data_IF_361950336252
#
_entry.id   IF_361950336252
#
_cell.length_a   1.000
_cell.length_b   1.000
_cell.length_c   1.000
_cell.angle_alpha   90.00
_cell.angle_beta   90.00
_cell.angle_gamma   90.00
#
_symmetry.space_group_name_H-M   'P 1'
#
loop_
_entity.id
_entity.type
_entity.pdbx_description
1 polymer ?
#
# COMPACT_ATOMS: atom_id res chain seq x y z
N UNK A 1 17.25 86.76 -20.70
CA UNK A 1 18.60 86.07 -19.93
C UNK A 1 18.01 85.16 -19.11
N UNK A 2 18.58 83.82 -19.55
CA UNK A 2 19.38 82.92 -20.85
C UNK A 2 18.73 81.48 -21.04
N UNK A 3 18.58 81.40 -22.46
CA UNK A 3 19.71 80.44 -23.10
C UNK A 3 19.40 78.69 -22.32
N UNK A 4 19.15 77.63 -23.11
CA UNK A 4 19.34 77.32 -24.24
C UNK A 4 18.83 75.60 -24.30
N UNK A 5 18.31 75.11 -25.30
CA UNK A 5 18.35 74.12 -26.29
C UNK A 5 18.30 72.90 -25.57
N UNK A 6 18.12 71.49 -25.72
CA UNK A 6 17.27 71.00 -27.55
C UNK A 6 17.29 69.33 -27.46
N UNK A 7 16.09 68.72 -27.56
CA UNK A 7 16.29 68.14 -28.47
C UNK A 7 16.29 66.22 -27.89
N UNK A 8 15.11 65.63 -28.24
CA UNK A 8 15.03 63.97 -28.14
C UNK A 8 15.56 62.74 -27.24
N UNK A 9 14.96 62.18 -26.92
CA UNK A 9 14.47 60.98 -27.78
C UNK A 9 13.24 60.24 -27.10
N UNK A 10 12.29 59.69 -28.66
CA UNK A 10 11.36 58.81 -28.14
C UNK A 10 11.54 57.24 -27.84
N UNK A 11 10.52 56.80 -26.64
CA UNK A 11 10.40 55.39 -27.47
C UNK A 11 8.96 54.78 -26.33
N UNK A 12 8.54 54.78 -26.77
CA UNK A 12 7.12 53.94 -26.75
C UNK A 12 6.68 53.57 -25.33
N UNK A 13 5.95 54.40 -25.14
CA UNK A 13 4.15 53.59 -24.19
C UNK A 13 3.64 52.44 -25.00
N UNK A 14 4.36 51.17 -24.72
CA UNK A 14 3.40 50.35 -25.41
C UNK A 14 2.05 50.64 -24.67
N UNK A 15 1.21 50.75 -25.26
CA UNK A 15 -0.36 50.69 -25.59
C UNK A 15 -0.77 48.74 -25.29
N UNK A 16 -1.51 48.95 -24.24
CA UNK A 16 -1.51 47.37 -23.23
C UNK A 16 -2.73 47.30 -24.66
N UNK A 17 -2.29 46.20 -26.21
CA UNK A 17 -3.68 45.10 -26.73
C UNK A 17 -3.81 44.51 -25.90
N UNK A 18 -5.29 44.68 -25.77
CA UNK A 18 -6.00 43.88 -25.25
C UNK A 18 -6.07 42.88 -26.41
N UNK A 19 -5.62 41.61 -25.98
CA UNK A 19 -5.65 40.44 -26.65
C UNK A 19 -7.36 39.78 -26.88
N UNK A 20 -7.89 39.82 -28.16
CA UNK A 20 -9.03 39.61 -28.26
C UNK A 20 -8.88 37.74 -27.88
N UNK A 21 -9.61 37.32 -27.03
CA UNK A 21 -9.15 36.21 -26.74
C UNK A 21 -10.74 35.76 -27.43
N UNK A 22 -9.99 34.77 -28.69
CA UNK A 22 -10.86 33.79 -29.55
C UNK A 22 -11.68 33.11 -28.50
N UNK A 23 -13.42 33.01 -28.72
CA UNK A 23 -14.24 31.87 -28.15
C UNK A 23 -13.79 30.70 -28.07
N UNK A 24 -13.79 30.75 -29.46
CA UNK A 24 -13.29 28.60 -29.80
C UNK A 24 -12.12 28.00 -29.04
N UNK A 25 -11.03 29.44 -29.07
CA UNK A 25 -9.81 29.47 -28.34
C UNK A 25 -10.01 28.67 -26.86
N UNK A 26 -11.03 29.75 -25.67
CA UNK A 26 -11.60 28.98 -24.63
C UNK A 26 -12.08 28.27 -24.67
N UNK A 27 -12.82 27.75 -25.64
CA UNK A 27 -14.10 26.19 -25.24
C UNK A 27 -13.28 25.18 -25.95
N UNK A 28 -11.80 25.18 -26.52
CA UNK A 28 -11.04 23.99 -26.46
C UNK A 28 -10.25 23.92 -25.54
N UNK A 29 -9.88 24.97 -24.83
CA UNK A 29 -8.67 25.13 -23.43
C UNK A 29 -9.58 24.37 -22.27
N UNK A 30 -10.84 24.35 -22.26
CA UNK A 30 -11.98 24.47 -21.20
C UNK A 30 -12.26 22.68 -21.80
N UNK A 31 -12.08 21.91 -22.60
CA UNK A 31 -12.46 20.83 -23.44
C UNK A 31 -11.20 19.75 -22.50
N UNK A 32 -10.10 20.43 -23.20
CA UNK A 32 -9.21 19.51 -22.63
C UNK A 32 -8.35 19.53 -21.24
N UNK A 33 -9.32 20.79 -20.61
CA UNK A 33 -9.28 20.31 -19.06
C UNK A 33 -10.19 19.49 -18.53
N UNK A 34 -11.52 19.41 -19.13
CA UNK A 34 -12.58 18.58 -18.79
C UNK A 34 -11.66 17.31 -19.13
N UNK A 35 -11.06 17.01 -19.95
CA UNK A 35 -10.66 15.59 -20.44
C UNK A 35 -9.81 15.19 -19.32
N UNK A 36 -8.55 15.77 -19.22
CA UNK A 36 -7.57 15.46 -17.85
C UNK A 36 -8.24 14.72 -16.73
N UNK A 37 -9.11 15.68 -16.46
CA UNK A 37 -9.95 15.48 -14.86
C UNK A 37 -10.58 14.23 -15.43
N UNK A 38 -11.14 13.94 -16.28
CA UNK A 38 -12.27 13.14 -16.68
C UNK A 38 -11.21 11.84 -16.23
N UNK A 39 -10.12 11.52 -16.85
CA UNK A 39 -8.79 10.33 -16.95
C UNK A 39 -8.59 10.52 -16.24
N UNK A 40 -8.08 11.50 -15.00
CA UNK A 40 -7.40 11.35 -13.58
C UNK A 40 -8.82 10.68 -12.38
N UNK A 41 -10.15 11.41 -12.72
CA UNK A 41 -11.06 10.19 -12.17
C UNK A 41 -11.41 8.90 -12.31
N UNK A 42 -11.36 8.80 -13.63
CA UNK A 42 -11.52 7.23 -13.74
C UNK A 42 -10.29 6.67 -13.73
N UNK A 43 -9.07 6.72 -13.67
CA UNK A 43 -8.04 6.25 -13.14
C UNK A 43 -7.49 6.25 -11.48
N UNK A 44 -8.65 7.42 -10.58
CA UNK A 44 -8.08 7.10 -9.49
C UNK A 44 -9.50 5.93 -8.64
N UNK A 45 -10.57 6.01 -9.63
CA UNK A 45 -11.47 5.30 -9.17
C UNK A 45 -11.29 3.41 -9.34
N UNK A 46 -10.59 3.43 -10.48
CA UNK A 46 -9.98 1.42 -10.24
C UNK A 46 -8.87 1.65 -9.01
N UNK A 47 -7.97 2.61 -8.77
CA UNK A 47 -6.90 2.41 -7.88
C UNK A 47 -7.85 2.21 -6.43
N UNK A 48 -8.82 2.66 -6.27
CA UNK A 48 -9.71 2.19 -4.98
C UNK A 48 -10.71 1.22 -5.27
N UNK A 49 -10.63 0.66 -6.56
CA UNK A 49 -11.47 -0.41 -6.14
C UNK A 49 -10.35 -1.74 -5.70
N UNK A 50 -8.97 -1.64 -6.38
CA UNK A 50 -8.43 -2.65 -5.39
C UNK A 50 -8.24 -2.59 -4.26
N UNK A 51 -7.99 -1.51 -3.53
CA UNK A 51 -7.53 -1.47 -2.12
C UNK A 51 -9.25 -2.06 -1.29
N UNK A 52 -10.56 -1.78 -2.12
CA UNK A 52 -11.70 -2.53 -1.44
C UNK A 52 -11.95 -3.68 -1.64
N UNK A 53 -11.20 -4.56 -2.48
CA UNK A 53 -11.06 -6.14 -2.51
C UNK A 53 -10.34 -6.64 -1.53
N UNK A 54 -9.74 -5.98 -0.94
CA UNK A 54 -9.12 -6.59 0.39
C UNK A 54 -9.41 -7.38 1.25
N UNK A 55 -10.98 -7.12 1.73
CA UNK A 55 -11.67 -7.71 3.00
C UNK A 55 -12.55 -9.14 2.29
N UNK A 56 -11.66 -9.79 3.06
CA UNK A 56 -11.62 -11.16 3.22
C UNK A 56 -12.11 -12.18 1.98
N UNK A 57 -10.78 -13.33 2.59
CA UNK A 57 -10.89 -14.65 1.97
C UNK A 57 -11.47 -15.85 2.11
N UNK A 58 -12.69 -15.43 2.52
CA UNK A 58 -14.10 -16.29 3.01
C UNK A 58 -14.49 -16.65 1.64
N UNK A 59 -14.44 -18.13 1.00
CA UNK A 59 -14.82 -18.64 0.06
C UNK A 59 -13.65 -19.28 -1.10
N UNK A 60 -12.43 -18.83 -0.58
CA UNK A 60 -11.39 -18.71 -1.58
C UNK A 60 -10.80 -19.96 -0.88
N UNK A 61 -9.89 -20.50 -1.92
CA UNK A 61 -9.08 -22.50 -1.43
C UNK A 61 -7.82 -21.69 -2.01
N UNK A 62 -6.91 -22.46 -1.57
CA UNK A 62 -5.24 -22.05 -1.87
C UNK A 62 -5.14 -22.86 -2.95
N UNK A 63 -4.75 -22.36 -4.44
CA UNK A 63 -4.13 -23.26 -5.52
C UNK A 63 -2.78 -23.45 -5.59
N UNK A 64 -1.91 -22.17 -5.06
CA UNK A 64 -0.10 -22.10 -5.28
C UNK A 64 0.50 -21.70 -4.43
N UNK A 65 1.07 -21.76 -3.29
CA UNK A 65 2.04 -21.28 -2.87
C UNK A 65 3.85 -21.52 -2.87
N UNK A 66 4.11 -20.51 -3.44
CA UNK A 66 5.74 -20.09 -3.43
C UNK A 66 6.12 -19.72 -2.35
N UNK A 67 7.34 -20.27 -2.30
CA UNK A 67 8.41 -19.78 -1.12
C UNK A 67 9.17 -18.43 -1.83
N UNK A 68 8.92 -17.13 -0.83
CA UNK A 68 9.63 -16.06 -1.75
C UNK A 68 10.77 -15.31 -0.85
N UNK A 69 10.98 -15.46 0.38
CA UNK A 69 11.40 -15.46 1.39
C UNK A 69 11.65 -16.15 2.57
N UNK A 70 13.05 -15.95 3.23
CA UNK A 70 13.06 -16.45 5.25
C UNK A 70 13.84 -15.11 5.29
N UNK A 71 13.26 -15.01 6.53
CA UNK A 71 13.82 -13.83 7.49
C UNK A 71 13.85 -14.36 9.12
N UNK A 72 14.94 -13.47 9.63
CA UNK A 72 14.76 -13.73 11.13
C UNK A 72 13.50 -12.74 11.67
N UNK A 73 13.00 -13.39 13.03
CA UNK A 73 12.40 -12.31 13.45
C UNK A 73 13.10 -11.68 14.64
N UNK A 74 12.52 -10.22 14.77
CA UNK A 74 13.27 -9.05 15.79
C UNK A 74 12.12 -9.64 16.83
N UNK A 75 13.25 -10.12 18.20
CA UNK A 75 12.81 -10.14 19.43
C UNK A 75 12.25 -8.78 20.11
N UNK A 76 11.07 -8.22 20.50
CA UNK A 76 10.58 -7.08 20.99
C UNK A 76 10.27 -7.51 22.65
N UNK A 77 11.28 -6.67 23.20
CA UNK A 77 10.69 -7.28 25.12
C UNK A 77 10.23 -8.46 25.37
N UNK A 78 10.82 -9.64 24.65
CA UNK A 78 11.02 -11.56 24.59
C UNK A 78 9.44 -11.95 24.00
N UNK A 79 9.10 -11.01 22.48
CA UNK A 79 7.87 -11.39 21.97
C UNK A 79 8.92 -11.48 20.59
N UNK A 80 7.97 -12.09 19.80
CA UNK A 80 8.21 -12.61 18.38
C UNK A 80 7.26 -11.36 17.62
N UNK A 81 5.59 -11.67 17.91
CA UNK A 81 4.59 -11.26 16.95
C UNK A 81 3.70 -10.41 18.19
N UNK A 82 3.26 -9.44 17.91
CA UNK A 82 1.73 -8.89 18.88
C UNK A 82 0.73 -9.75 18.15
N UNK A 83 -0.53 -9.83 18.89
CA UNK A 83 -1.45 -9.98 18.60
C UNK A 83 -2.36 -8.93 18.66
N UNK A 84 -3.50 -8.59 18.39
CA UNK A 84 -4.57 -7.64 18.28
C UNK A 84 -5.90 -8.15 17.54
N UNK A 85 -6.71 -6.95 17.54
CA UNK A 85 -8.20 -6.60 17.22
C UNK A 85 -8.30 -5.51 16.09
N UNK A 86 -8.44 -5.47 15.41
CA UNK A 86 -8.83 -4.43 14.56
C UNK A 86 -10.28 -4.48 13.78
N UNK A 87 -11.11 -3.96 13.56
CA UNK A 87 -12.36 -3.73 13.39
C UNK A 87 -12.94 -4.91 13.72
N UNK A 88 -13.23 -6.12 14.47
CA UNK A 88 -13.53 -7.67 15.11
C UNK A 88 -12.74 -8.37 14.08
N UNK A 89 -11.45 -7.75 14.09
CA UNK A 89 -10.28 -9.01 12.99
C UNK A 89 -9.45 -9.27 13.84
N UNK A 90 -8.68 -10.21 13.67
CA UNK A 90 -7.84 -10.67 14.52
C UNK A 90 -6.40 -10.59 13.47
N UNK A 91 -5.37 -10.01 13.91
CA UNK A 91 -4.00 -9.01 13.16
C UNK A 91 -2.90 -9.55 13.96
N UNK A 92 -1.66 -10.02 13.34
CA UNK A 92 -0.36 -9.78 13.83
C UNK A 92 0.37 -8.97 13.27
N UNK A 93 1.10 -8.77 14.26
CA UNK A 93 2.10 -8.09 13.96
C UNK A 93 3.56 -7.67 14.07
N UNK A 94 4.12 -8.26 13.12
CA UNK A 94 5.83 -8.56 13.23
C UNK A 94 6.71 -7.73 12.52
N UNK A 95 8.12 -8.09 12.89
CA UNK A 95 9.14 -6.89 12.14
C UNK A 95 10.07 -8.22 11.61
N UNK A 96 10.93 -8.15 10.47
CA UNK A 96 11.86 -9.08 10.42
C UNK A 96 13.02 -8.58 10.11
N UNK A 97 13.69 -9.13 10.31
CA UNK A 97 15.54 -8.98 9.97
C UNK A 97 16.41 -9.37 9.16
N UNK A 98 17.18 -9.27 7.97
CA UNK A 98 17.62 -10.02 7.16
C UNK A 98 18.88 -8.97 6.49
N UNK A 99 20.21 -9.35 7.04
CA UNK A 99 21.65 -9.29 6.89
C UNK A 99 21.42 -8.01 7.29
N UNK A 100 20.93 -8.29 8.54
CA UNK A 100 21.19 -6.35 9.73
C UNK A 100 20.63 -5.88 9.54
N UNK A 101 19.48 -5.54 8.26
CA UNK A 101 18.37 -4.59 7.98
C UNK A 101 16.94 -5.48 8.53
N UNK A 102 16.39 -4.20 9.30
CA UNK A 102 14.98 -4.88 10.06
C UNK A 102 13.66 -3.96 8.94
N UNK A 103 12.53 -4.54 8.65
CA UNK A 103 11.60 -3.98 8.17
C UNK A 103 11.07 -2.99 8.41
N UNK A 104 9.64 -2.51 8.06
CA UNK A 104 9.20 -1.92 9.15
C UNK A 104 8.12 -2.92 9.63
N UNK A 105 6.84 -2.78 10.47
CA UNK A 105 6.17 -3.64 10.84
C UNK A 105 5.45 -4.45 9.83
N UNK A 106 5.28 -5.35 10.09
CA UNK A 106 4.14 -6.32 9.39
C UNK A 106 3.15 -6.52 9.96
N UNK A 107 2.23 -5.99 9.31
CA UNK A 107 0.45 -6.29 9.90
C UNK A 107 -0.29 -7.25 8.67
N UNK A 108 -1.06 -8.66 9.33
CA UNK A 108 -0.93 -9.53 8.90
C UNK A 108 -2.42 -9.94 9.11
N UNK A 109 -3.84 -10.05 9.07
CA UNK A 109 -4.66 -10.39 9.33
C UNK A 109 -4.62 -11.93 9.88
N UNK A 110 -5.39 -12.93 10.85
CA UNK A 110 -5.13 -14.21 11.29
C UNK A 110 -5.38 -15.41 10.29
N UNK A 111 -5.66 -15.17 9.04
CA UNK A 111 -5.46 -15.80 7.93
C UNK A 111 -4.91 -15.68 7.03
N UNK A 112 -4.04 -15.30 7.05
CA UNK A 112 -2.57 -14.88 6.45
C UNK A 112 -0.94 -15.33 6.77
N UNK A 113 -1.40 -15.98 8.36
CA UNK A 113 -0.44 -16.25 9.08
C UNK A 113 -0.62 -17.65 9.40
N UNK A 114 0.58 -18.65 9.69
CA UNK A 114 0.59 -20.09 10.28
C UNK A 114 1.39 -19.83 11.44
N UNK A 115 0.78 -20.05 12.30
CA UNK A 115 1.93 -20.11 13.86
C UNK A 115 2.52 -21.62 13.92
N UNK A 116 3.84 -21.71 13.79
CA UNK A 116 4.52 -22.94 14.38
C UNK A 116 5.10 -23.15 15.72
N UNK A 117 4.55 -23.61 16.38
CA UNK A 117 5.69 -23.65 17.66
C UNK A 117 6.65 -24.51 17.53
N UNK A 118 8.01 -23.73 17.68
CA UNK A 118 9.12 -24.72 17.63
C UNK A 118 10.23 -24.43 18.99
N UNK A 119 10.47 -25.68 19.57
CA UNK A 119 11.47 -25.53 20.26
C UNK A 119 13.41 -25.73 19.94
N UNK A 120 13.99 -25.11 20.79
CA UNK A 120 15.38 -24.87 20.12
C UNK A 120 16.59 -25.95 20.00
N UNK A 121 15.50 -26.87 20.34
CA UNK A 121 16.38 -28.71 20.30
C UNK A 121 16.09 -29.32 19.52
N UNK A 122 15.06 -29.40 18.79
CA UNK A 122 14.90 -30.59 17.86
C UNK A 122 14.20 -30.42 16.40
N UNK A 123 14.11 -29.21 16.12
CA UNK A 123 13.34 -28.59 15.24
C UNK A 123 14.12 -28.21 13.67
N UNK A 124 14.04 -28.44 12.45
CA UNK A 124 14.59 -28.59 11.23
C UNK A 124 14.73 -26.40 11.09
N UNK A 125 13.14 -26.28 11.58
CA UNK A 125 13.05 -24.61 11.39
C UNK A 125 13.35 -23.83 12.92
N UNK A 126 13.99 -23.05 12.58
CA UNK A 126 15.15 -22.50 13.83
C UNK A 126 13.91 -21.58 14.79
N UNK A 127 13.70 -21.40 15.77
CA UNK A 127 13.00 -20.61 16.52
C UNK A 127 13.23 -19.26 15.85
N UNK A 128 12.36 -18.27 16.16
CA UNK A 128 12.31 -16.86 15.52
C UNK A 128 12.31 -16.35 14.14
N UNK A 129 12.10 -17.72 13.19
CA UNK A 129 11.93 -17.56 11.68
C UNK A 129 10.62 -17.06 11.19
N UNK A 130 11.02 -16.56 10.05
CA UNK A 130 9.42 -16.32 9.44
C UNK A 130 9.45 -16.75 7.73
N UNK A 131 8.84 -17.38 7.37
CA UNK A 131 8.95 -17.70 5.79
C UNK A 131 7.54 -16.76 5.05
N UNK A 132 8.46 -16.03 4.34
CA UNK A 132 6.93 -15.60 3.35
C UNK A 132 6.52 -16.59 1.95
N UNK A 133 5.74 -16.94 2.18
CA UNK A 133 5.12 -17.12 0.55
C UNK A 133 4.32 -16.40 -0.41
N UNK A 134 4.31 -16.36 -1.55
CA UNK A 134 3.38 -16.10 -2.58
C UNK A 134 2.55 -17.07 -2.45
N UNK A 135 1.01 -16.70 -2.56
CA UNK A 135 -0.34 -17.33 -2.56
C UNK A 135 -1.07 -17.12 -3.60
N UNK A 136 -1.39 -17.85 -4.40
CA UNK A 136 -2.81 -17.71 -5.34
C UNK A 136 -4.28 -18.38 -4.26
N UNK A 137 -4.48 -17.31 -4.31
CA UNK A 137 -6.31 -17.68 -3.51
C UNK A 137 -7.38 -17.62 -4.58
N UNK A 138 -7.66 -18.75 -4.50
CA UNK A 138 -9.18 -18.80 -5.96
C UNK A 138 -10.27 -19.13 -5.58
N UNK A 139 -11.19 -18.25 -5.94
CA UNK A 139 -12.75 -18.34 -5.83
C UNK A 139 -13.46 -19.35 -6.80
N UNK A 140 -14.11 -20.26 -6.70
CA UNK A 140 -14.95 -21.15 -7.70
C UNK A 140 -15.94 -21.06 -7.45
N UNK A 141 -17.00 -21.16 -8.62
CA UNK A 141 -18.16 -21.04 -8.63
C UNK A 141 -18.76 -22.67 -8.31
N UNK A 142 -20.18 -22.69 -8.52
CA UNK A 142 -20.91 -24.36 -7.55
C UNK A 142 -20.47 -25.38 -8.94
N UNK A 143 -20.11 -24.90 -10.27
CA UNK A 143 -20.12 -25.64 -11.26
C UNK A 143 -18.40 -25.50 -11.40
N UNK A 144 -17.42 -25.69 -10.32
CA UNK A 144 -15.74 -25.43 -10.48
C UNK A 144 -15.20 -24.98 -11.24
N UNK A 145 -16.17 -23.45 -11.88
CA UNK A 145 -14.58 -22.70 -12.38
C UNK A 145 -14.11 -21.51 -11.82
N UNK A 146 -13.42 -20.87 -12.05
CA UNK A 146 -12.62 -20.27 -11.49
C UNK A 146 -13.47 -18.48 -11.65
N UNK A 147 -13.68 -18.14 -10.73
CA UNK A 147 -14.42 -16.71 -11.01
C UNK A 147 -13.34 -15.45 -10.01
N UNK A 148 -12.93 -15.71 -9.89
CA UNK A 148 -11.63 -14.81 -9.05
C UNK A 148 -10.52 -15.72 -8.45
N UNK A 149 -8.91 -15.10 -8.76
CA UNK A 149 -7.93 -15.29 -7.86
C UNK A 149 -7.52 -13.89 -7.50
N UNK A 150 -6.48 -13.87 -5.98
CA UNK A 150 -6.10 -13.15 -5.10
C UNK A 150 -4.84 -13.89 -5.17
N UNK A 151 -3.40 -12.70 -5.45
CA UNK A 151 -2.55 -12.72 -4.73
C UNK A 151 -2.35 -12.17 -3.90
N UNK A 152 -1.57 -12.93 -2.83
CA UNK A 152 -1.31 -12.90 -1.07
C UNK A 152 -0.01 -13.28 -0.66
N UNK A 153 0.72 -12.65 -0.06
CA UNK A 153 1.83 -12.81 1.44
C UNK A 153 0.69 -14.03 2.39
N UNK A 154 1.16 -15.02 2.67
CA UNK A 154 1.16 -16.22 3.38
C UNK A 154 2.68 -16.08 4.35
N UNK A 155 2.37 -15.95 5.46
CA UNK A 155 3.32 -16.06 6.42
C UNK A 155 3.97 -17.25 7.26
N UNK A 156 4.52 -18.18 7.35
CA UNK A 156 4.64 -19.32 8.38
C UNK A 156 5.72 -18.75 9.17
N UNK A 157 5.68 -18.40 10.64
CA UNK A 157 5.77 -18.09 11.81
C UNK A 157 6.25 -19.25 12.42
N UNK A 158 7.61 -19.02 12.85
CA UNK A 158 8.27 -20.32 13.53
C UNK A 158 8.55 -19.78 15.21
N UNK A 159 8.55 -19.99 16.30
CA UNK A 159 8.24 -19.24 17.77
C UNK A 159 7.99 -20.25 18.64
N UNK A 160 8.80 -19.95 19.78
CA UNK A 160 8.17 -20.74 20.82
C UNK A 160 7.30 -20.06 21.33
N UNK A 161 6.65 -21.04 22.22
CA UNK A 161 5.50 -21.18 23.36
C UNK A 161 5.83 -19.88 24.25
N UNK A 162 4.37 -18.78 23.98
CA UNK A 162 4.35 -18.12 25.24
C UNK A 162 5.12 -16.99 24.56
N UNK A 163 5.42 -16.88 23.36
CA UNK A 163 6.33 -15.34 22.28
C UNK A 163 5.42 -14.57 22.03
N UNK A 164 4.31 -14.35 21.83
CA UNK A 164 3.26 -13.52 21.43
C UNK A 164 2.38 -12.48 22.76
N UNK A 165 2.86 -11.42 22.33
CA UNK A 165 2.02 -10.58 23.06
C UNK A 165 0.94 -10.19 22.93
N UNK A 166 -0.23 -9.92 23.55
CA UNK A 166 -1.55 -9.85 23.19
C UNK A 166 -1.31 -7.97 23.35
N UNK A 167 -1.77 -6.81 22.21
CA UNK A 167 -1.63 -5.93 22.39
C UNK A 167 -3.70 -5.22 22.07
N UNK A 168 -4.00 -6.25 22.79
CA UNK A 168 -5.56 -5.63 22.74
C UNK A 168 -6.61 -5.08 21.25
N UNK A 169 -7.26 -4.11 21.57
CA UNK A 169 -7.64 -3.54 20.59
C UNK A 169 -6.80 -2.69 19.84
N UNK A 170 -6.72 -2.86 18.88
CA UNK A 170 -5.39 -1.86 17.38
C UNK A 170 -6.25 -0.38 16.63
N UNK A 171 -5.69 0.84 16.72
CA UNK A 171 -6.33 1.93 16.38
C UNK A 171 -5.88 2.03 14.51
N UNK A 172 -6.28 2.32 13.73
CA UNK A 172 -5.93 2.58 12.74
C UNK A 172 -5.38 4.04 13.11
N UNK A 173 -4.21 4.43 13.19
CA UNK A 173 -3.66 5.96 12.96
C UNK A 173 -4.61 6.57 11.57
N UNK A 174 -5.60 7.32 11.72
CA UNK A 174 -6.00 8.44 11.34
C UNK A 174 -4.87 9.27 10.15
N UNK A 175 -4.74 8.77 8.71
CA UNK A 175 -3.93 9.37 8.46
C UNK A 175 -4.15 11.03 8.46
N UNK A 176 -3.06 11.93 9.02
CA UNK A 176 -3.23 13.07 8.49
C UNK A 176 -2.57 13.47 7.50
#
# INVERSE_FOLDING_TARGET
MGKKNEITSTKLFEQNKKKHINKHTIIKVILCILAIIIILGIYGQTKYKERQNDKNLVGYAVQNEKLVDTCNLVNIDGFYLGKGTLNGQVHYIFQGEKNNEKSNNIDVIDKQVEIHYVDSSNSLDKPGTVKAYATDYVKKDKNGNIIKTQKRYYYKVYIPQNSIKDCGELTASDDE
#
